data_IF_928824868430
#
_entry.id   IF_928824868430
#
_cell.length_a   1.000
_cell.length_b   1.000
_cell.length_c   1.000
_cell.angle_alpha   90.00
_cell.angle_beta   90.00
_cell.angle_gamma   90.00
#
_symmetry.space_group_name_H-M   'P 1'
#
loop_
_entity.id
_entity.type
_entity.pdbx_description
1 polymer ?
#
# COMPACT_ATOMS: atom_id res chain seq x y z
N UNK A 1 -16.62 2.20 4.16
CA UNK A 1 -15.66 0.77 5.37
C UNK A 1 -14.62 1.75 6.14
N UNK A 2 -14.68 1.23 7.31
CA UNK A 2 -13.69 2.44 8.42
C UNK A 2 -12.36 1.22 8.11
N UNK A 3 -11.01 1.89 7.80
CA UNK A 3 -9.74 1.33 8.20
C UNK A 3 -9.40 1.15 9.86
N UNK A 4 -9.60 -0.47 10.23
CA UNK A 4 -9.41 -0.45 11.41
C UNK A 4 -8.14 -0.96 11.43
N UNK A 5 -7.08 0.14 12.05
CA UNK A 5 -5.34 -0.38 12.55
C UNK A 5 -5.03 -0.58 13.74
N UNK A 6 -4.49 -1.59 14.30
CA UNK A 6 -3.66 -2.01 15.58
C UNK A 6 -3.06 -1.15 16.06
N UNK A 7 -2.77 -0.05 15.63
CA UNK A 7 -2.04 0.95 16.64
C UNK A 7 -2.37 2.16 16.52
N UNK A 8 -2.59 2.91 17.62
CA UNK A 8 -3.26 4.41 17.80
C UNK A 8 -2.52 4.97 17.48
N UNK A 9 -2.93 6.05 15.79
CA UNK A 9 -1.70 6.74 15.35
C UNK A 9 -2.12 8.01 16.52
N UNK A 10 -0.51 9.09 16.46
CA UNK A 10 -0.32 9.99 17.62
C UNK A 10 -1.47 11.07 17.07
N UNK A 11 -2.51 11.71 18.12
CA UNK A 11 -3.01 12.36 17.90
C UNK A 11 -2.62 13.42 16.83
N UNK A 12 -1.78 14.00 16.69
CA UNK A 12 -0.98 15.24 15.84
C UNK A 12 -0.80 14.67 14.44
N UNK A 13 -0.32 13.28 14.07
CA UNK A 13 0.04 13.31 13.05
C UNK A 13 -1.43 12.75 12.22
N UNK A 14 -2.58 11.86 13.28
CA UNK A 14 -3.48 11.62 12.94
C UNK A 14 -4.14 11.90 10.95
N UNK A 15 -4.57 12.96 11.21
CA UNK A 15 -5.10 13.77 10.15
C UNK A 15 -3.94 13.50 8.84
N UNK A 16 -2.82 13.88 8.88
CA UNK A 16 -1.65 13.57 7.83
C UNK A 16 -1.97 12.22 7.48
N UNK A 17 -1.65 10.93 8.39
CA UNK A 17 -1.89 9.73 7.69
C UNK A 17 -3.19 9.45 7.70
N UNK A 18 -4.51 9.68 7.64
CA UNK A 18 -5.20 9.33 7.74
C UNK A 18 -5.33 9.80 6.00
N UNK A 19 -5.08 11.09 5.70
CA UNK A 19 -4.70 11.57 4.39
C UNK A 19 -4.45 10.93 3.55
N UNK A 20 -3.05 10.56 3.78
CA UNK A 20 -2.04 9.60 2.70
C UNK A 20 -2.53 8.14 2.67
N UNK A 21 -3.20 8.00 3.71
CA UNK A 21 -3.71 6.43 3.86
C UNK A 21 -5.17 6.65 2.78
N UNK A 22 -6.06 7.87 2.43
CA UNK A 22 -6.69 7.47 1.76
C UNK A 22 -6.77 7.75 0.38
N UNK A 23 -5.64 8.47 0.38
CA UNK A 23 -4.44 9.09 -1.07
C UNK A 23 -4.18 7.79 -1.82
N UNK A 24 -3.47 6.99 -0.96
CA UNK A 24 -3.24 5.53 -0.96
C UNK A 24 -4.13 4.23 -1.68
N UNK A 25 -5.28 4.34 -0.68
CA UNK A 25 -6.60 3.80 -1.19
C UNK A 25 -7.10 3.99 -2.78
N UNK A 26 -7.06 5.49 -2.67
CA UNK A 26 -7.72 5.69 -3.97
C UNK A 26 -6.70 5.54 -5.03
N UNK A 27 -5.03 5.34 -5.30
CA UNK A 27 -4.76 5.07 -6.23
C UNK A 27 -4.89 3.50 -6.81
N UNK A 28 -4.71 2.95 -5.72
CA UNK A 28 -5.11 1.39 -6.10
C UNK A 28 -6.72 1.43 -6.98
N UNK A 29 -7.66 1.79 -6.01
CA UNK A 29 -8.65 1.84 -6.33
C UNK A 29 -9.14 2.36 -8.09
N UNK A 30 -8.67 3.51 -8.16
CA UNK A 30 -8.72 3.53 -9.34
C UNK A 30 -8.13 3.40 -10.62
N UNK A 31 -7.43 2.30 -10.39
CA UNK A 31 -6.56 0.93 -10.81
C UNK A 31 -7.36 -0.12 -11.09
N UNK A 32 -8.47 0.00 -10.36
CA UNK A 32 -9.54 -1.21 -10.16
C UNK A 32 -8.80 -2.56 -9.52
N UNK A 33 -8.01 -2.44 -8.55
CA UNK A 33 -7.11 -3.16 -8.01
C UNK A 33 -7.39 -3.32 -6.43
N UNK A 34 -8.05 -4.48 -5.80
CA UNK A 34 -8.55 -4.62 -4.33
C UNK A 34 -7.42 -4.80 -3.36
N UNK A 35 -6.69 -3.72 -3.13
CA UNK A 35 -5.65 -3.40 -2.10
C UNK A 35 -6.61 -3.10 -0.43
N UNK A 36 -6.09 -3.77 0.04
CA UNK A 36 -6.76 -3.45 1.65
C UNK A 36 -5.41 -3.06 1.99
N UNK A 37 -5.25 -2.36 3.86
CA UNK A 37 -4.67 -1.43 4.45
C UNK A 37 -4.79 -2.17 5.69
N UNK A 38 -3.34 -3.38 6.40
CA UNK A 38 -3.48 -3.36 7.74
C UNK A 38 -2.37 -3.28 8.34
N UNK A 39 -2.73 -3.47 9.94
CA UNK A 39 -1.33 -3.54 10.72
C UNK A 39 -1.39 -2.07 11.32
N UNK A 40 -0.34 -1.46 11.26
CA UNK A 40 0.17 0.07 11.56
C UNK A 40 -0.58 1.21 10.71
N UNK A 41 -0.92 2.02 10.85
CA UNK A 41 -1.72 3.33 10.29
C UNK A 41 -0.65 3.51 9.38
N UNK A 42 0.61 4.24 10.03
CA UNK A 42 1.59 4.84 10.34
C UNK A 42 2.81 4.22 8.56
N UNK A 43 2.65 2.86 8.91
CA UNK A 43 3.41 1.55 7.55
C UNK A 43 2.49 0.71 7.79
N UNK A 44 1.46 0.77 6.99
CA UNK A 44 0.38 -0.19 6.70
C UNK A 44 1.07 -1.14 5.62
N UNK A 45 0.72 -2.31 6.05
CA UNK A 45 0.78 -3.62 4.92
C UNK A 45 -0.54 -3.21 3.74
N UNK A 46 -0.05 -3.18 2.48
CA UNK A 46 -0.75 -3.58 1.49
C UNK A 46 -0.79 -4.54 1.04
N UNK A 47 -2.24 -5.10 1.05
CA UNK A 47 -3.22 -6.30 1.08
C UNK A 47 -3.61 -6.70 -0.15
N UNK A 48 -3.07 -7.26 -1.42
CA UNK A 48 -3.63 -7.99 -2.90
C UNK A 48 -4.42 -9.03 -2.18
N UNK A 49 -6.18 -8.46 -3.24
CA UNK A 49 -7.00 -9.46 -2.96
C UNK A 49 -7.23 -10.93 -1.49
N UNK A 50 -6.64 -10.14 -0.43
CA UNK A 50 -7.10 -10.61 0.74
C UNK A 50 -5.49 -11.80 1.24
N UNK A 51 -4.72 -12.40 -0.04
CA UNK A 51 -3.81 -12.72 -0.03
C UNK A 51 -2.42 -12.70 -0.56
N UNK A 52 -1.87 -11.57 -0.78
CA UNK A 52 -0.81 -10.86 -0.97
C UNK A 52 -0.65 -9.99 -0.92
N UNK A 53 0.50 -9.92 -0.25
CA UNK A 53 0.96 -8.71 0.45
C UNK A 53 2.30 -8.37 -0.11
N UNK A 54 1.86 -6.80 -0.46
CA UNK A 54 2.65 -5.88 -1.72
C UNK A 54 3.68 -5.45 -1.13
N UNK A 55 4.97 -5.70 -2.09
CA UNK A 55 6.76 -5.13 -1.78
C UNK A 55 6.77 -4.20 -2.05
N UNK A 56 5.84 -3.14 -0.97
CA UNK A 56 5.64 -1.71 -1.12
C UNK A 56 5.52 -1.24 0.14
N UNK A 57 6.11 0.37 0.09
CA UNK A 57 5.68 0.85 0.87
C UNK A 57 5.64 2.50 0.96
N UNK A 58 4.27 2.89 2.08
CA UNK A 58 4.21 4.22 2.01
C UNK A 58 5.23 4.66 3.02
N UNK A 59 6.18 6.32 2.43
CA UNK A 59 6.68 7.44 3.40
C UNK A 59 6.02 8.27 3.30
N UNK A 60 6.05 9.29 4.06
CA UNK A 60 5.02 10.62 3.56
C UNK A 60 3.91 10.53 2.59
N UNK A 61 4.30 11.30 1.47
CA UNK A 61 3.05 10.71 0.27
C UNK A 61 3.98 9.91 -0.88
N UNK A 62 4.37 9.16 -0.65
CA UNK A 62 5.54 8.41 -1.75
C UNK A 62 4.89 7.18 -1.25
N UNK A 63 4.48 6.31 -2.39
CA UNK A 63 4.46 5.08 -2.59
C UNK A 63 5.67 4.26 -3.11
N UNK A 64 6.10 3.53 -2.58
CA UNK A 64 7.13 3.18 -3.01
C UNK A 64 7.57 1.92 -3.30
N UNK A 65 7.17 1.25 -4.55
CA UNK A 65 7.37 0.09 -4.98
C UNK A 65 8.69 -0.71 -5.24
N UNK A 66 9.17 -1.95 -4.61
CA UNK A 66 10.18 -2.69 -4.24
C UNK A 66 10.63 -3.94 -5.67
N UNK A 67 11.68 -4.08 -5.77
CA UNK A 67 11.84 -5.61 -6.40
C UNK A 67 11.23 -6.86 -5.44
N UNK A 68 11.87 -6.32 -3.93
CA UNK A 68 11.80 -7.70 -3.20
C UNK A 68 11.25 -7.13 -1.59
N UNK A 69 10.20 -8.11 -1.19
CA UNK A 69 9.42 -8.17 0.36
C UNK A 69 10.53 -7.73 1.13
N UNK A 70 10.32 -6.60 2.13
CA UNK A 70 10.75 -6.33 3.30
C UNK A 70 12.44 -5.95 3.77
N UNK A 71 12.97 -5.96 2.08
CA UNK A 71 14.88 -4.84 1.53
C UNK A 71 14.84 -5.02 0.60
N UNK A 72 13.77 -4.50 -0.37
CA UNK A 72 14.53 -4.45 -1.72
C UNK A 72 14.63 -3.14 -1.89
N UNK A 73 15.19 -2.94 -3.24
CA UNK A 73 15.63 -2.00 -4.14
C UNK A 73 14.44 -1.37 -4.71
N UNK A 74 14.71 0.24 -4.47
CA UNK A 74 13.11 0.60 -4.96
C UNK A 74 13.60 1.08 -6.60
N UNK A 75 12.19 0.07 -7.10
CA UNK A 75 12.07 0.03 -8.46
C UNK A 75 11.55 1.27 -9.47
N UNK A 76 10.35 1.98 -8.12
CA UNK A 76 9.25 2.97 -8.93
C UNK A 76 8.80 3.77 -7.48
N UNK A 77 8.38 5.01 -7.80
CA UNK A 77 8.06 5.99 -6.94
C UNK A 77 6.97 6.45 -7.43
N UNK A 78 5.64 6.55 -6.72
CA UNK A 78 4.53 7.29 -7.25
C UNK A 78 4.26 8.43 -5.94
N UNK A 79 3.93 9.66 -6.71
CA UNK A 79 3.63 10.69 -5.80
C UNK A 79 2.01 10.53 -5.19
N UNK A 80 1.46 10.52 -4.07
CA UNK A 80 0.22 10.33 -3.60
C UNK A 80 -0.18 11.86 -3.76
N UNK A 81 -0.66 12.40 -4.67
CA UNK A 81 -1.62 13.36 -4.71
C UNK A 81 -2.96 13.59 -4.85
N UNK A 82 -3.60 15.01 -5.26
CA UNK A 82 -5.33 14.17 -5.67
C UNK A 82 -5.53 13.98 -6.89
N UNK A 83 -4.64 14.25 -7.45
CA UNK A 83 -4.60 14.06 -8.89
C UNK A 83 -3.98 12.49 -9.35
N UNK A 84 -4.50 11.33 -9.54
CA UNK A 84 -3.97 9.74 -9.39
C UNK A 84 -3.08 9.80 -10.56
N UNK A 85 -1.51 9.53 -9.92
CA UNK A 85 -0.46 9.46 -11.21
C UNK A 85 -0.51 7.83 -11.39
N UNK A 86 0.12 7.69 -12.57
CA UNK A 86 0.06 5.66 -12.81
C UNK A 86 -0.87 5.12 -13.53
N UNK A 87 -0.20 4.42 -14.78
CA UNK A 87 -1.62 3.31 -15.21
C UNK A 87 -1.78 2.55 -14.18
N UNK A 88 -2.62 1.72 -14.71
CA UNK A 88 -2.85 0.23 -14.00
C UNK A 88 -1.86 -0.97 -14.66
N UNK A 89 -1.56 -0.65 -15.94
CA UNK A 89 -0.64 -1.57 -16.44
C UNK A 89 0.85 -1.74 -15.64
N UNK A 90 1.08 -0.39 -15.51
CA UNK A 90 2.27 -0.21 -15.06
C UNK A 90 2.93 -1.08 -13.71
N UNK A 91 1.20 -1.02 -12.86
CA UNK A 91 1.50 -1.62 -11.30
C UNK A 91 1.15 -3.14 -11.36
N UNK A 92 0.64 -3.50 -12.55
CA UNK A 92 0.45 -5.02 -12.97
C UNK A 92 1.80 -5.77 -13.16
N UNK A 93 2.26 -4.72 -14.22
CA UNK A 93 3.61 -5.28 -14.73
C UNK A 93 5.18 -5.25 -13.54
N UNK A 94 4.44 -4.47 -12.55
CA UNK A 94 5.52 -4.33 -11.80
C UNK A 94 5.25 -5.62 -11.09
N UNK A 95 3.43 -5.94 -10.49
CA UNK A 95 3.23 -7.12 -9.59
C UNK A 95 4.00 -8.49 -9.73
N UNK A 96 3.97 -8.86 -11.31
CA UNK A 96 3.73 -9.98 -12.54
C UNK A 96 5.66 -10.07 -12.47
N UNK A 97 6.37 -8.96 -12.47
CA UNK A 97 8.04 -8.76 -12.91
C UNK A 97 8.58 -9.50 -11.44
N UNK A 98 8.26 -8.79 -10.17
CA UNK A 98 8.90 -8.94 -9.01
C UNK A 98 7.89 -9.64 -7.92
N UNK A 99 8.90 -10.45 -6.87
CA UNK A 99 8.25 -11.06 -5.99
C UNK A 99 7.56 -10.24 -4.87
N UNK A 100 6.56 -11.00 -4.39
CA UNK A 100 5.57 -10.44 -3.62
C UNK A 100 5.51 -11.35 -2.20
N UNK A 101 4.40 -10.95 -1.62
CA UNK A 101 4.56 -11.87 0.03
C UNK A 101 3.57 -12.38 0.03
N UNK A 102 3.55 -13.75 -0.21
CA UNK A 102 2.68 -14.09 0.25
C UNK A 102 2.32 -13.98 1.18
N UNK A 103 0.99 -14.26 1.91
CA UNK A 103 0.10 -14.35 3.45
C UNK A 103 -0.92 -15.57 3.36
N UNK A 104 -0.13 -16.20 4.46
CA UNK A 104 -0.85 -17.49 5.19
C UNK A 104 -2.19 -17.04 5.56
N UNK A 105 -3.48 -17.68 5.89
CA UNK A 105 -4.27 -17.73 6.72
C UNK A 105 -3.96 -18.43 7.70
N UNK A 106 -3.61 -17.99 8.96
CA UNK A 106 -2.95 -19.02 9.99
C UNK A 106 -5.25 -19.55 10.12
N UNK A 107 -5.88 -20.40 9.28
CA UNK A 107 -6.88 -21.48 10.42
C UNK A 107 -6.69 -21.33 11.78
N UNK A 108 -7.27 -20.48 12.26
CA UNK A 108 -7.58 -20.92 13.47
C UNK A 108 -9.28 -21.09 13.49
#
# INVERSE_FOLDING_TARGET
MQVKFKNPVKPELSGIVQKRNRRLQNFFSSKNLDVRLHGDAQNPLMVLCGCVGLSAYVHNFDLILLDKPNQGATMKTFKLTEIVQGTREEVIEWIQEFPQMPLYRHST
#
